data_IF_553389891976
#
_entry.id   IF_553389891976
#
_cell.length_a   1.000
_cell.length_b   1.000
_cell.length_c   1.000
_cell.angle_alpha   90.00
_cell.angle_beta   90.00
_cell.angle_gamma   90.00
#
_symmetry.space_group_name_H-M   'P 1'
#
loop_
_entity.id
_entity.type
_entity.pdbx_description
1 polymer ?
#
# COMPACT_ATOMS: atom_id res chain seq x y z
N UNK A 1 16.01 15.10 -15.01
CA UNK A 1 14.38 14.50 -15.56
C UNK A 1 13.73 14.28 -14.29
N UNK A 2 12.32 15.04 -14.74
CA UNK A 2 11.54 14.85 -13.48
C UNK A 2 10.80 13.35 -13.77
N UNK A 3 10.58 12.38 -12.75
CA UNK A 3 10.39 10.92 -12.25
C UNK A 3 8.78 11.26 -12.87
N UNK A 4 8.56 10.27 -13.52
CA UNK A 4 6.70 10.40 -13.87
C UNK A 4 5.89 9.54 -12.80
N UNK A 5 4.42 10.30 -12.51
CA UNK A 5 3.53 10.44 -10.61
C UNK A 5 3.07 8.96 -11.30
N UNK A 6 3.52 8.06 -11.55
CA UNK A 6 3.32 6.23 -11.86
C UNK A 6 4.11 5.28 -11.19
N UNK A 7 4.14 4.54 -10.42
CA UNK A 7 4.52 2.83 -10.03
C UNK A 7 3.90 2.23 -10.71
N UNK A 8 4.90 1.30 -11.39
CA UNK A 8 4.79 0.18 -12.06
C UNK A 8 5.24 -0.85 -12.05
N UNK A 9 5.06 -2.25 -12.14
CA UNK A 9 5.33 -3.58 -11.92
C UNK A 9 5.44 -4.04 -13.44
N UNK A 10 6.59 -5.34 -13.50
CA UNK A 10 6.97 -6.02 -14.76
C UNK A 10 6.55 -7.55 -14.75
N UNK A 11 6.22 -8.01 -15.77
CA UNK A 11 5.56 -9.21 -15.92
C UNK A 11 6.11 -10.18 -15.62
N UNK A 12 7.34 -10.14 -14.92
CA UNK A 12 8.17 -11.90 -14.32
C UNK A 12 9.06 -11.31 -13.88
N UNK A 13 9.91 -12.14 -13.59
CA UNK A 13 11.36 -12.14 -12.46
C UNK A 13 12.59 -11.86 -13.66
N UNK A 14 12.63 -11.77 -15.02
CA UNK A 14 13.25 -10.67 -15.71
C UNK A 14 12.46 -10.12 -16.71
N UNK A 15 13.44 -8.93 -16.49
CA UNK A 15 12.80 -8.00 -17.88
C UNK A 15 13.37 -8.20 -19.14
N UNK A 16 12.49 -7.97 -19.66
CA UNK A 16 12.14 -8.06 -21.83
C UNK A 16 12.71 -7.19 -21.77
N UNK A 17 13.75 -6.90 -23.16
CA UNK A 17 13.90 -5.98 -23.63
C UNK A 17 13.68 -4.43 -24.01
N UNK A 18 11.78 -4.65 -24.31
CA UNK A 18 11.10 -3.80 -23.83
C UNK A 18 11.12 -3.25 -22.51
N UNK A 19 10.59 -3.67 -22.01
CA UNK A 19 10.66 -3.30 -20.36
C UNK A 19 12.20 -2.54 -19.74
N UNK A 20 13.23 -3.04 -20.38
CA UNK A 20 14.47 -2.33 -20.16
C UNK A 20 14.36 -1.32 -20.59
N UNK A 21 14.08 -0.77 -21.88
CA UNK A 21 13.95 0.38 -22.52
C UNK A 21 12.95 1.22 -21.73
N UNK A 22 11.76 0.82 -21.56
CA UNK A 22 10.56 1.55 -20.69
C UNK A 22 11.21 2.02 -19.30
N UNK A 23 12.22 1.24 -18.69
CA UNK A 23 12.52 1.71 -17.11
C UNK A 23 13.66 2.67 -17.86
N UNK A 24 14.41 2.31 -19.06
CA UNK A 24 15.27 3.57 -18.73
C UNK A 24 14.95 5.39 -19.63
N UNK A 25 14.05 4.65 -20.60
CA UNK A 25 13.58 6.49 -21.06
C UNK A 25 12.63 6.88 -20.28
N UNK A 26 11.39 6.43 -20.18
CA UNK A 26 10.40 6.82 -19.25
C UNK A 26 10.35 7.32 -17.74
N UNK A 27 11.70 6.50 -16.78
CA UNK A 27 11.32 7.22 -15.85
C UNK A 27 10.50 6.97 -14.56
N UNK A 28 9.77 5.98 -14.38
CA UNK A 28 8.81 6.04 -13.64
C UNK A 28 9.21 6.35 -12.05
N UNK A 29 8.05 6.91 -11.15
CA UNK A 29 8.35 6.91 -10.19
C UNK A 29 9.10 6.01 -9.19
N UNK A 30 8.67 4.88 -9.95
CA UNK A 30 8.76 3.39 -8.63
C UNK A 30 8.45 2.44 -8.95
N UNK A 31 8.91 1.00 -8.61
CA UNK A 31 8.91 -0.11 -9.08
C UNK A 31 7.54 -0.73 -7.86
N UNK A 32 6.48 -1.73 -8.29
CA UNK A 32 6.10 -2.86 -7.05
C UNK A 32 6.50 -4.24 -7.48
N UNK A 33 6.80 -5.05 -6.71
CA UNK A 33 7.36 -6.24 -6.72
C UNK A 33 6.09 -6.99 -6.49
N UNK A 34 6.07 -8.39 -7.27
CA UNK A 34 5.23 -9.41 -6.76
C UNK A 34 5.58 -11.06 -6.85
N UNK A 35 4.70 -12.10 -6.17
CA UNK A 35 5.36 -13.08 -6.31
C UNK A 35 5.72 -13.82 -7.90
N UNK A 36 5.47 -13.47 -8.68
CA UNK A 36 5.58 -13.35 -10.57
C UNK A 36 7.08 -13.32 -10.77
N UNK A 37 7.22 -11.85 -9.64
CA UNK A 37 8.77 -11.27 -9.99
C UNK A 37 9.79 -11.92 -8.99
N UNK A 38 9.49 -12.98 -8.41
CA UNK A 38 10.23 -13.66 -7.56
C UNK A 38 10.66 -15.15 -7.70
N UNK A 39 11.79 -15.50 -8.41
CA UNK A 39 12.28 -16.98 -8.20
C UNK A 39 13.77 -17.54 -7.19
N UNK A 40 14.47 -16.68 -6.61
CA UNK A 40 14.92 -17.03 -5.81
C UNK A 40 16.34 -15.79 -5.36
N UNK A 41 16.44 -15.58 -4.06
CA UNK A 41 17.16 -14.84 -3.66
C UNK A 41 18.15 -13.51 -4.87
N UNK A 42 19.16 -14.39 -5.01
CA UNK A 42 20.42 -14.24 -5.98
C UNK A 42 19.45 -13.56 -7.46
N UNK A 43 18.64 -14.24 -7.98
CA UNK A 43 18.04 -14.09 -9.13
C UNK A 43 16.94 -12.07 -8.72
N UNK A 44 16.25 -12.06 -7.78
CA UNK A 44 15.35 -10.99 -7.08
C UNK A 44 16.75 -10.09 -7.05
N UNK A 45 17.56 -10.29 -6.21
CA UNK A 45 19.12 -9.31 -6.08
C UNK A 45 19.15 -8.56 -7.28
N UNK A 46 19.81 -9.43 -8.31
CA UNK A 46 19.95 -9.11 -10.10
C UNK A 46 18.81 -8.57 -10.28
N UNK A 47 18.07 -8.59 -10.39
CA UNK A 47 16.79 -7.88 -11.06
C UNK A 47 16.76 -6.53 -10.60
N UNK A 48 16.91 -6.05 -8.85
CA UNK A 48 16.57 -4.62 -8.66
C UNK A 48 18.57 -4.01 -8.83
N UNK A 49 18.97 -4.44 -8.96
CA UNK A 49 20.11 -4.15 -9.37
C UNK A 49 20.34 -3.86 -10.56
N UNK A 50 19.55 -4.19 -11.55
CA UNK A 50 19.23 -4.32 -12.75
C UNK A 50 18.74 -3.14 -13.33
N UNK A 51 17.23 -2.82 -12.47
CA UNK A 51 16.65 -1.68 -12.34
C UNK A 51 17.08 -0.60 -12.12
N UNK A 52 18.04 -0.72 -11.09
CA UNK A 52 18.64 0.20 -10.58
C UNK A 52 19.33 1.26 -11.52
N UNK A 53 20.22 -0.07 -12.22
CA UNK A 53 21.48 0.54 -13.00
C UNK A 53 21.09 0.97 -14.55
N UNK A 54 19.73 0.53 -14.90
CA UNK A 54 18.69 1.38 -16.24
C UNK A 54 18.29 2.39 -16.02
N UNK A 55 17.44 2.89 -14.19
CA UNK A 55 16.78 3.62 -13.79
C UNK A 55 18.16 5.47 -13.91
N UNK A 56 19.43 5.08 -13.69
CA UNK A 56 20.67 5.82 -13.20
C UNK A 56 20.37 5.92 -11.70
N UNK A 57 19.58 5.62 -10.83
CA UNK A 57 19.05 5.48 -9.56
C UNK A 57 19.72 4.72 -8.54
N UNK A 58 20.49 4.91 -7.57
CA UNK A 58 20.74 3.99 -6.47
C UNK A 58 20.14 3.49 -5.75
N UNK A 59 18.59 4.93 -5.40
CA UNK A 59 17.89 4.70 -4.47
C UNK A 59 16.39 4.42 -5.00
N UNK A 60 16.33 4.19 -6.38
CA UNK A 60 15.53 4.20 -6.86
C UNK A 60 14.29 2.92 -6.18
N UNK A 61 13.11 3.70 -5.94
CA UNK A 61 11.96 3.29 -5.23
C UNK A 61 11.72 1.88 -5.61
N UNK A 62 11.72 1.03 -4.81
CA UNK A 62 10.83 -0.42 -5.01
C UNK A 62 10.21 -0.95 -3.80
N UNK A 63 9.20 -1.46 -4.31
CA UNK A 63 8.07 -1.42 -3.33
C UNK A 63 7.59 -2.68 -3.59
N UNK A 64 6.96 -3.92 -1.88
CA UNK A 64 6.52 -4.79 -1.88
C UNK A 64 5.88 -4.17 -1.16
N UNK A 65 4.66 -5.60 -0.91
CA UNK A 65 3.26 -5.79 -0.03
C UNK A 65 4.08 -7.30 0.68
N UNK A 66 4.73 -7.03 1.66
CA UNK A 66 5.09 -7.76 2.87
C UNK A 66 4.58 -7.69 3.82
N UNK A 67 2.92 -8.04 3.90
CA UNK A 67 2.18 -7.63 5.65
C UNK A 67 2.32 -8.58 6.25
N UNK A 68 2.94 -10.20 5.91
CA UNK A 68 2.58 -11.21 6.53
C UNK A 68 2.09 -12.41 6.15
N UNK A 69 1.46 -13.28 7.11
CA UNK A 69 0.77 -14.70 6.03
C UNK A 69 -0.38 -15.04 5.75
N UNK A 70 -1.25 -13.54 5.10
CA UNK A 70 -2.12 -13.66 4.37
C UNK A 70 -1.64 -13.07 2.87
N UNK A 71 -0.59 -12.34 3.15
CA UNK A 71 0.12 -11.53 1.64
C UNK A 71 1.58 -11.15 2.34
N UNK A 72 2.22 -12.06 1.21
CA UNK A 72 3.36 -12.65 1.86
C UNK A 72 3.81 -12.71 0.10
N UNK A 73 4.51 -12.07 -0.40
CA UNK A 73 5.28 -11.71 -1.53
C UNK A 73 6.66 -12.55 -1.61
N UNK A 74 7.03 -13.17 -0.25
CA UNK A 74 8.94 -13.62 -0.39
C UNK A 74 8.30 -14.74 -0.18
N UNK A 75 7.44 -15.69 0.37
CA UNK A 75 6.73 -16.68 0.53
C UNK A 75 7.63 -18.31 0.07
N UNK A 76 8.10 -17.91 -0.96
CA UNK A 76 8.86 -18.69 -1.46
C UNK A 76 10.48 -18.76 -1.11
N UNK A 77 10.84 -17.62 -0.76
CA UNK A 77 12.15 -17.36 0.36
C UNK A 77 12.12 -17.22 1.73
N UNK A 78 11.27 -17.20 2.46
CA UNK A 78 11.27 -16.92 3.81
C UNK A 78 9.70 -17.49 4.23
N UNK A 79 9.65 -18.39 4.99
CA UNK A 79 8.54 -18.69 5.79
C UNK A 79 8.44 -18.15 7.15
N UNK A 80 6.99 -17.06 7.55
CA UNK A 80 6.91 -16.66 8.62
C UNK A 80 5.39 -16.81 8.43
N UNK A 81 4.65 -17.39 9.89
CA UNK A 81 2.95 -17.35 9.51
C UNK A 81 2.59 -15.74 10.88
N UNK A 82 2.88 -14.85 11.15
CA UNK A 82 2.67 -14.03 11.06
C UNK A 82 1.97 -13.17 11.08
N UNK A 83 0.71 -12.81 11.13
CA UNK A 83 -0.47 -11.68 10.41
C UNK A 83 -0.13 -10.25 12.07
N UNK A 84 -1.04 -9.32 11.15
CA UNK A 84 -1.16 -8.05 12.25
C UNK A 84 -2.10 -8.49 13.24
N UNK A 85 -2.88 -8.71 12.80
CA UNK A 85 -4.06 -9.63 13.65
C UNK A 85 -3.28 -10.19 15.09
N UNK A 86 -2.40 -11.24 14.84
CA UNK A 86 -1.46 -12.29 15.74
C UNK A 86 -0.94 -11.37 17.00
N UNK A 87 -0.19 -10.09 16.18
CA UNK A 87 0.15 -8.95 17.21
C UNK A 87 -1.27 -8.30 17.95
N UNK A 88 -1.67 -7.92 17.64
CA UNK A 88 -3.20 -7.31 17.63
C UNK A 88 -3.65 -8.24 18.84
N UNK A 89 -3.89 -9.59 19.18
CA UNK A 89 -4.58 -10.60 19.95
C UNK A 89 -3.41 -10.44 21.27
N UNK A 90 -1.88 -10.63 20.83
CA UNK A 90 -1.56 -10.64 22.24
C UNK A 90 -1.29 -9.12 22.67
N UNK A 91 -1.63 -8.14 21.94
CA UNK A 91 -1.76 -6.72 22.56
C UNK A 91 -2.84 -6.90 23.76
N UNK A 92 -3.88 -7.64 23.58
CA UNK A 92 -5.06 -7.36 23.97
C UNK A 92 -5.14 -7.76 25.79
N UNK A 93 -4.33 -8.77 25.71
CA UNK A 93 -3.88 -9.36 27.09
C UNK A 93 -2.46 -8.53 27.76
N UNK A 94 -1.36 -8.98 26.97
CA UNK A 94 0.22 -8.40 26.92
C UNK A 94 0.79 -7.46 26.17
N UNK A 95 0.70 -6.58 26.63
CA UNK A 95 0.74 -5.04 25.48
C UNK A 95 2.63 -5.38 25.91
N UNK A 96 3.27 -5.11 26.88
CA UNK A 96 4.65 -5.07 26.42
C UNK A 96 5.09 -6.19 25.52
N UNK A 97 4.57 -7.23 26.03
CA UNK A 97 5.30 -8.46 24.78
C UNK A 97 4.94 -8.57 23.18
N UNK A 98 3.85 -8.42 22.96
CA UNK A 98 3.43 -8.03 22.08
C UNK A 98 4.26 -6.74 21.02
N UNK A 99 4.29 -5.93 22.28
CA UNK A 99 5.13 -4.77 21.19
C UNK A 99 6.97 -5.38 21.17
N UNK A 100 7.26 -5.68 22.41
CA UNK A 100 8.72 -6.34 22.17
C UNK A 100 8.90 -7.27 20.81
N UNK A 101 7.69 -8.02 20.78
CA UNK A 101 8.02 -9.16 19.72
C UNK A 101 7.50 -8.63 18.50
N UNK A 102 7.08 -7.95 18.31
CA UNK A 102 6.66 -7.06 16.92
C UNK A 102 7.90 -6.49 16.65
N UNK A 103 8.46 -5.50 17.42
CA UNK A 103 9.84 -4.48 16.73
C UNK A 103 10.43 -5.63 16.13
N UNK A 104 10.60 -7.13 16.91
CA UNK A 104 11.65 -8.00 16.65
C UNK A 104 11.49 -8.24 15.23
N UNK A 105 10.16 -8.85 15.12
CA UNK A 105 9.93 -9.30 14.11
C UNK A 105 10.37 -8.04 12.63
N UNK A 106 9.80 -7.28 13.39
CA UNK A 106 10.05 -5.97 11.89
C UNK A 106 11.34 -5.57 11.87
N UNK A 107 12.01 -6.06 12.75
CA UNK A 107 13.69 -5.68 12.37
C UNK A 107 14.25 -6.64 11.70
N UNK A 108 13.82 -8.05 12.16
CA UNK A 108 14.07 -9.29 11.37
C UNK A 108 13.99 -9.22 9.65
N UNK A 109 12.76 -8.90 9.48
CA UNK A 109 12.03 -8.44 8.09
C UNK A 109 12.95 -7.28 7.81
N UNK A 110 13.03 -6.14 8.24
CA UNK A 110 13.09 -5.11 7.57
C UNK A 110 15.45 -5.44 7.28
N UNK A 111 16.09 -6.17 7.96
CA UNK A 111 17.10 -7.06 7.47
C UNK A 111 16.96 -7.57 6.37
N UNK A 112 15.94 -8.69 6.20
CA UNK A 112 16.16 -9.40 4.79
C UNK A 112 15.18 -8.11 3.82
N UNK A 113 14.85 -7.35 3.82
CA UNK A 113 14.47 -6.26 2.84
C UNK A 113 15.35 -5.80 2.68
N UNK A 114 15.86 -5.12 3.55
CA UNK A 114 17.93 -4.51 2.74
C UNK A 114 18.52 -4.93 2.23
N UNK A 115 18.88 -5.95 2.62
CA UNK A 115 19.39 -7.51 1.90
C UNK A 115 19.24 -7.51 -0.22
N UNK A 116 17.86 -7.82 0.25
CA UNK A 116 17.39 -7.74 -1.16
C UNK A 116 17.42 -6.66 -1.72
N UNK A 117 17.29 -5.29 -1.52
CA UNK A 117 17.73 -4.08 -1.90
C UNK A 117 15.89 -3.52 -2.09
N UNK A 118 15.06 -4.10 -1.47
CA UNK A 118 14.02 -3.19 -1.49
C UNK A 118 13.95 -2.21 -0.01
N UNK A 119 13.13 -1.05 -0.21
CA UNK A 119 13.52 0.20 0.48
C UNK A 119 12.13 0.81 0.52
N UNK A 120 11.03 0.13 -0.04
CA UNK A 120 9.56 0.42 0.87
C UNK A 120 8.69 -0.87 0.93
N UNK A 121 8.37 -0.81 2.16
CA UNK A 121 6.83 -1.89 1.99
C UNK A 121 5.20 -1.36 2.43
N UNK A 122 4.55 -1.51 2.06
CA UNK A 122 3.20 -1.40 2.08
C UNK A 122 2.23 -1.74 3.47
N UNK A 123 3.08 -1.62 4.41
CA UNK A 123 2.78 -2.06 5.87
C UNK A 123 2.79 -0.43 6.85
N UNK A 124 1.94 -0.26 7.55
CA UNK A 124 0.94 -1.59 7.89
C UNK A 124 -0.78 -1.45 7.64
N UNK A 125 -1.18 -2.63 7.61
CA UNK A 125 -2.61 -2.05 7.28
C UNK A 125 -3.32 -1.80 8.58
N UNK A 126 -3.87 -0.10 8.13
CA UNK A 126 -4.64 0.65 9.24
C UNK A 126 -6.37 0.21 9.45
N UNK A 127 -6.88 -0.17 8.46
CA UNK A 127 -8.22 -0.68 8.55
C UNK A 127 -8.80 -1.31 10.23
N UNK A 128 -9.97 -0.95 10.58
CA UNK A 128 -10.28 -1.27 11.77
C UNK A 128 -11.10 -2.74 11.66
N UNK A 129 -10.80 -3.78 12.07
CA UNK A 129 -12.03 -4.79 11.93
C UNK A 129 -13.60 -4.19 12.50
N UNK A 130 -15.18 -4.62 11.63
CA UNK A 130 -15.84 -4.71 11.93
C UNK A 130 -16.73 -5.91 11.97
N UNK A 131 -17.98 -6.22 12.56
CA UNK A 131 -18.72 -7.30 12.64
C UNK A 131 -19.06 -7.99 10.87
N UNK A 132 -18.80 -6.99 9.92
CA UNK A 132 -19.23 -7.24 8.34
C UNK A 132 -18.06 -6.67 7.53
N UNK A 133 -16.93 -6.44 8.28
CA UNK A 133 -15.72 -6.56 7.56
C UNK A 133 -15.56 -7.83 6.99
N UNK A 134 -14.88 -7.65 5.39
CA UNK A 134 -15.04 -8.30 4.20
C UNK A 134 -13.59 -9.63 4.77
N UNK A 135 -13.56 -10.76 4.24
CA UNK A 135 -12.33 -11.25 5.04
C UNK A 135 -11.06 -11.06 4.15
N UNK A 136 -11.56 -10.29 2.89
CA UNK A 136 -9.66 -10.06 2.86
C UNK A 136 -9.13 -8.86 3.56
N UNK A 137 -9.74 -8.47 4.38
CA UNK A 137 -9.35 -7.68 5.63
C UNK A 137 -8.62 -8.30 6.17
N UNK A 138 -9.58 -9.12 6.74
CA UNK A 138 -9.61 -10.04 7.94
C UNK A 138 -8.60 -10.14 8.81
N UNK A 139 -7.41 -11.18 9.13
CA UNK A 139 -5.82 -11.07 9.42
C UNK A 139 -4.74 -10.18 9.37
N UNK A 140 -5.24 -9.34 8.06
CA UNK A 140 -4.06 -8.30 7.92
C UNK A 140 -4.35 -6.83 8.80
N UNK A 141 -5.90 -6.81 9.52
CA UNK A 141 -5.68 -5.85 10.27
C UNK A 141 -5.54 -6.22 12.11
N UNK A 142 -4.57 -5.52 12.69
CA UNK A 142 -4.85 -5.82 14.26
C UNK A 142 -6.03 -5.97 15.14
N UNK A 143 -6.99 -5.34 14.87
CA UNK A 143 -7.84 -5.52 15.68
C UNK A 143 -9.42 -4.94 15.43
N UNK A 144 -10.53 -4.88 15.92
CA UNK A 144 -11.85 -4.35 15.67
C UNK A 144 -11.59 -3.31 16.99
N UNK A 145 -10.82 -2.79 17.59
CA UNK A 145 -10.61 -1.79 18.48
C UNK A 145 -9.31 -0.28 17.85
N UNK A 146 -9.88 0.70 16.95
CA UNK A 146 -8.92 1.07 16.36
C UNK A 146 -8.13 1.78 17.33
N UNK A 147 -8.70 1.55 18.69
CA UNK A 147 -7.13 2.70 19.86
C UNK A 147 -5.63 1.10 19.16
N UNK A 148 -6.36 -0.05 19.38
CA UNK A 148 -5.46 -0.86 19.28
C UNK A 148 -4.40 -0.77 18.02
N UNK A 149 -5.26 -0.68 16.82
CA UNK A 149 -4.71 -0.86 15.52
C UNK A 149 -4.34 1.21 15.20
N UNK A 150 -4.71 1.91 15.65
CA UNK A 150 -3.45 2.51 16.10
C UNK A 150 -2.29 2.80 16.55
N UNK A 151 -2.00 2.16 17.77
CA UNK A 151 -0.81 1.92 18.60
C UNK A 151 -0.34 1.18 17.84
N UNK A 152 -0.45 0.08 17.39
CA UNK A 152 0.56 -0.81 17.20
C UNK A 152 0.99 -0.59 15.52
N UNK A 153 0.21 0.85 14.55
CA UNK A 153 0.79 0.67 13.33
C UNK A 153 1.40 2.18 13.82
N UNK A 154 1.15 2.60 14.74
CA UNK A 154 2.27 3.96 14.90
C UNK A 154 3.66 3.35 15.03
N UNK A 155 3.36 2.00 16.05
CA UNK A 155 4.99 1.21 16.49
C UNK A 155 5.72 0.65 14.87
N UNK A 156 4.72 0.30 14.14
CA UNK A 156 4.92 -0.58 12.93
C UNK A 156 6.00 0.67 12.02
N UNK A 157 5.13 1.60 11.58
CA UNK A 157 5.58 2.94 11.43
C UNK A 157 7.40 3.43 11.63
N UNK A 158 7.32 4.22 12.68
CA UNK A 158 8.25 4.10 13.50
C UNK A 158 9.46 3.09 13.82
N UNK A 159 8.85 1.98 13.79
CA UNK A 159 10.20 0.64 13.48
C UNK A 159 10.73 0.44 12.28
N UNK A 160 10.22 0.73 11.42
CA UNK A 160 10.26 1.22 9.63
C UNK A 160 11.60 1.87 9.63
N UNK A 161 10.75 3.43 10.14
CA UNK A 161 11.71 4.55 10.03
C UNK A 161 13.07 4.39 10.66
N UNK A 162 13.36 3.73 11.45
CA UNK A 162 14.95 3.33 12.53
C UNK A 162 15.19 2.33 11.61
N UNK A 163 14.74 1.63 10.71
CA UNK A 163 15.62 1.19 9.99
C UNK A 163 15.38 1.52 8.60
N UNK A 164 15.33 2.90 8.37
CA UNK A 164 15.63 3.35 6.75
C UNK A 164 14.41 2.22 5.69
N UNK A 165 13.45 2.25 6.03
CA UNK A 165 12.88 1.50 5.27
C UNK A 165 11.18 1.93 5.10
N UNK A 166 11.15 2.75 3.95
CA UNK A 166 9.40 3.75 4.06
C UNK A 166 8.27 2.61 3.83
N UNK A 167 7.36 3.35 4.88
CA UNK A 167 5.98 2.89 5.13
C UNK A 167 5.07 2.89 3.99
N UNK A 168 4.10 2.28 3.52
CA UNK A 168 2.76 2.63 3.11
C UNK A 168 1.87 2.63 3.85
N UNK A 169 1.26 3.04 4.36
CA UNK A 169 -0.43 2.91 5.12
C UNK A 169 -1.74 2.86 4.52
N UNK A 170 -2.27 2.00 4.99
CA UNK A 170 -3.56 1.65 4.01
C UNK A 170 -4.80 1.09 4.84
N UNK A 171 -5.73 0.97 4.26
CA UNK A 171 -6.12 1.93 2.64
C UNK A 171 -6.87 3.74 3.15
N UNK A 172 -6.30 3.89 2.97
CA UNK A 172 -6.84 5.27 3.71
C UNK A 172 -8.08 5.50 3.03
N UNK A 173 -9.35 6.16 3.68
CA UNK A 173 -9.49 7.07 4.88
C UNK A 173 -10.13 5.24 5.60
N UNK A 174 -10.16 4.32 5.09
CA UNK A 174 -10.21 3.22 6.21
C UNK A 174 -11.23 1.60 5.43
N UNK A 175 -10.96 0.78 4.88
CA UNK A 175 -11.48 -0.37 4.76
C UNK A 175 -12.15 -1.21 5.24
N UNK A 176 -11.49 -1.30 6.74
CA UNK A 176 -12.93 -2.27 7.73
C UNK A 176 -14.02 -2.27 7.80
N UNK A 177 -14.98 -1.01 7.36
CA UNK A 177 -16.05 -0.43 7.18
C UNK A 177 -17.00 -1.47 6.05
N UNK A 178 -16.16 -2.26 5.39
CA UNK A 178 -16.97 -2.71 3.65
C UNK A 178 -17.01 -4.50 4.32
N UNK A 179 -18.13 -4.72 3.62
CA UNK A 179 -18.55 -6.47 2.81
C UNK A 179 -17.95 -7.24 1.98
N UNK A 180 -17.37 -5.87 1.18
CA UNK A 180 -17.04 -6.27 -0.46
C UNK A 180 -15.79 -6.07 -0.62
N UNK A 181 -15.16 -6.61 -1.41
CA UNK A 181 -13.68 -7.08 -2.34
C UNK A 181 -13.08 -5.40 -2.94
N UNK A 182 -13.50 -4.88 -2.87
CA UNK A 182 -12.66 -3.63 -4.02
C UNK A 182 -12.02 -4.43 -5.13
N UNK A 183 -11.38 -5.93 -4.95
CA UNK A 183 -10.77 -6.33 -6.50
C UNK A 183 -11.94 -6.93 -7.49
N UNK A 184 -12.82 -7.04 -7.05
CA UNK A 184 -13.97 -7.67 -7.44
C UNK A 184 -15.22 -6.42 -7.56
N UNK A 185 -15.60 -6.10 -6.74
CA UNK A 185 -16.68 -5.19 -6.78
C UNK A 185 -16.30 -3.40 -6.28
N UNK A 186 -17.21 -2.79 -6.72
CA UNK A 186 -17.48 -1.37 -5.88
C UNK A 186 -17.84 -1.55 -4.55
N UNK A 187 -17.25 -1.25 -3.24
CA UNK A 187 -17.84 -1.26 -2.10
C UNK A 187 -18.31 -0.03 -1.88
N UNK A 188 -19.78 -0.01 -1.42
CA UNK A 188 -20.24 0.91 -0.81
C UNK A 188 -20.54 1.63 0.42
N UNK A 189 -19.89 2.43 0.98
CA UNK A 189 -20.00 2.59 2.86
C UNK A 189 -21.23 3.55 2.86
N UNK A 190 -22.12 3.39 3.81
CA UNK A 190 -23.81 4.10 3.89
C UNK A 190 -23.40 4.67 5.54
N UNK A 191 -22.02 4.54 6.19
CA UNK A 191 -21.70 4.82 7.72
C UNK A 191 -21.94 6.51 7.29
N UNK A 192 -22.55 7.15 8.95
CA UNK A 192 -22.27 8.30 8.73
C UNK A 192 -21.08 9.40 9.41
N UNK A 193 -20.60 10.04 8.78
CA UNK A 193 -19.14 10.84 8.73
C UNK A 193 -18.85 10.75 9.98
N UNK A 194 -19.71 10.97 11.67
CA UNK A 194 -19.14 10.77 13.00
C UNK A 194 -18.48 9.22 13.35
N UNK A 195 -19.68 7.94 12.75
CA UNK A 195 -19.07 6.59 12.78
C UNK A 195 -17.96 6.54 12.37
N UNK A 196 -17.63 6.83 10.89
CA UNK A 196 -16.18 6.71 10.17
C UNK A 196 -15.47 7.29 10.83
N UNK A 197 -15.37 8.23 11.40
CA UNK A 197 -14.64 9.66 12.08
C UNK A 197 -14.00 8.92 13.46
N UNK A 198 -14.83 8.04 14.02
CA UNK A 198 -14.64 7.71 15.30
C UNK A 198 -13.74 6.08 15.41
N UNK A 199 -13.73 5.64 14.40
CA UNK A 199 -13.40 4.27 14.07
C UNK A 199 -12.42 3.84 12.96
N UNK A 200 -13.03 4.23 11.63
CA UNK A 200 -12.18 3.68 10.63
C UNK A 200 -11.27 5.07 10.34
N UNK A 201 -11.21 6.25 10.64
CA UNK A 201 -10.36 7.30 10.47
C UNK A 201 -9.55 7.45 11.40
N UNK A 202 -9.80 7.32 12.49
CA UNK A 202 -9.08 7.48 13.69
C UNK A 202 -7.41 6.53 13.52
N UNK A 203 -7.33 5.39 13.22
CA UNK A 203 -6.03 4.53 12.90
C UNK A 203 -4.78 5.33 12.00
N UNK A 204 -5.58 6.46 11.12
CA UNK A 204 -4.87 6.90 9.96
C UNK A 204 -3.87 8.32 10.70
N UNK A 205 -4.90 8.61 11.44
CA UNK A 205 -4.37 10.25 12.07
C UNK A 205 -3.32 10.68 12.65
N UNK A 206 -2.75 11.95 11.97
CA UNK A 206 -1.54 12.02 12.15
C UNK A 206 -0.32 11.08 12.09
N UNK A 207 -0.58 10.15 11.40
CA UNK A 207 0.47 9.24 11.11
C UNK A 207 1.69 9.72 10.64
N UNK A 208 3.19 9.42 10.63
CA UNK A 208 4.14 9.31 10.53
C UNK A 208 4.71 9.08 9.11
N UNK A 209 3.89 7.90 8.51
CA UNK A 209 4.19 7.31 7.38
C UNK A 209 4.95 8.32 6.54
N UNK A 210 5.68 7.99 5.44
CA UNK A 210 6.11 8.73 4.30
C UNK A 210 5.14 8.75 2.62
N UNK A 211 4.17 7.76 2.96
CA UNK A 211 3.17 7.33 2.27
C UNK A 211 1.75 6.68 2.78
N UNK A 212 0.86 6.76 1.89
CA UNK A 212 -0.32 6.74 2.44
C UNK A 212 -0.99 5.50 1.30
N UNK A 213 -1.71 4.69 0.61
CA UNK A 213 -2.53 4.12 -0.39
C UNK A 213 -3.72 4.27 -0.04
N UNK A 214 -4.50 5.21 -0.72
CA UNK A 214 -6.09 5.13 -1.32
C UNK A 214 -6.90 4.08 -0.99
N UNK A 215 -8.12 4.14 -0.60
CA UNK A 215 -8.94 2.56 -0.73
C UNK A 215 -10.19 3.04 -1.79
N UNK A 216 -10.21 2.17 -2.53
CA UNK A 216 -11.19 2.01 -3.65
C UNK A 216 -12.68 2.39 -3.18
N UNK A 217 -13.42 2.96 -2.29
CA UNK A 217 -14.41 2.71 -2.01
C UNK A 217 -15.50 4.37 -1.86
N UNK A 218 -16.74 3.70 -2.47
CA UNK A 218 -17.98 4.83 -2.10
C UNK A 218 -18.07 4.81 -0.55
N UNK A 219 -18.04 6.14 -0.46
CA UNK A 219 -18.60 6.68 0.84
C UNK A 219 -19.51 7.72 0.59
N UNK A 220 -20.83 6.54 0.31
CA UNK A 220 -21.96 7.80 -0.24
C UNK A 220 -22.54 8.98 0.55
N UNK A 221 -22.49 9.14 2.20
CA UNK A 221 -22.99 9.90 2.69
C UNK A 221 -21.62 11.00 3.01
N UNK A 222 -20.64 11.10 2.23
CA UNK A 222 -19.66 11.97 2.13
C UNK A 222 -19.50 12.89 0.94
N UNK A 223 -19.28 11.55 -0.31
CA UNK A 223 -19.23 11.64 -1.75
C UNK A 223 -20.19 10.80 -2.49
N UNK A 224 -21.44 10.58 -2.70
CA UNK A 224 -21.81 9.96 -3.41
C UNK A 224 -21.19 9.48 -5.03
N UNK A 225 -20.53 10.55 -5.84
CA UNK A 225 -20.49 10.24 -7.24
C UNK A 225 -19.10 9.34 -7.61
N UNK A 226 -17.96 9.93 -5.93
CA UNK A 226 -16.65 9.89 -6.51
C UNK A 226 -15.98 8.57 -5.18
N UNK A 227 -15.26 7.57 -5.89
CA UNK A 227 -14.82 6.59 -4.80
C UNK A 227 -13.16 7.34 -4.60
N UNK A 228 -13.00 7.34 -2.78
CA UNK A 228 -12.33 7.92 -2.37
C UNK A 228 -10.83 8.65 -2.74
N UNK A 229 -10.21 7.37 -3.81
CA UNK A 229 -9.37 7.93 -4.43
C UNK A 229 -9.75 8.68 -5.71
N UNK A 230 -10.80 9.08 -5.93
CA UNK A 230 -11.58 10.36 -6.78
C UNK A 230 -11.87 11.34 -6.43
N UNK A 231 -12.25 11.24 -5.20
CA UNK A 231 -13.09 12.33 -4.33
C UNK A 231 -11.87 13.43 -3.93
N UNK A 232 -11.63 14.55 -4.34
CA UNK A 232 -11.27 15.91 -4.11
C UNK A 232 -11.38 16.17 -2.82
N UNK A 233 -13.17 15.56 -2.57
CA UNK A 233 -13.81 16.29 -1.15
C UNK A 233 -12.86 15.17 0.15
N UNK A 234 -12.82 14.32 -0.03
CA UNK A 234 -12.54 13.32 0.78
C UNK A 234 -10.54 13.49 0.95
N UNK A 235 -10.04 13.51 -0.15
CA UNK A 235 -8.88 13.72 -0.42
C UNK A 235 -8.46 14.92 0.40
N UNK A 236 -8.50 16.39 0.45
CA UNK A 236 -8.43 17.62 0.95
C UNK A 236 -9.21 17.50 2.19
N UNK A 237 -10.18 17.44 2.66
CA UNK A 237 -11.02 17.81 3.77
C UNK A 237 -10.57 16.71 4.59
N UNK A 238 -10.25 15.62 4.05
CA UNK A 238 -10.52 14.05 5.13
C UNK A 238 -9.23 13.98 5.45
N UNK A 239 -8.36 13.61 4.48
CA UNK A 239 -6.94 12.69 4.32
C UNK A 239 -6.05 13.91 4.79
N UNK A 240 -5.58 15.27 4.26
CA UNK A 240 -5.20 16.22 4.05
C UNK A 240 -5.31 17.13 5.38
N UNK A 241 -6.54 17.98 5.61
CA UNK A 241 -6.86 18.35 6.64
C UNK A 241 -7.22 18.07 8.03
N UNK A 242 -8.07 16.95 7.94
CA UNK A 242 -8.59 16.13 9.52
C UNK A 242 -7.90 15.26 10.05
N UNK A 243 -7.36 14.07 8.96
CA UNK A 243 -6.21 13.50 9.92
C UNK A 243 -5.18 13.74 9.34
N UNK A 244 -4.83 15.20 8.83
CA UNK A 244 -3.39 15.51 8.95
C UNK A 244 -2.33 14.69 7.80
N UNK A 245 -2.58 13.94 7.51
CA UNK A 245 -1.47 13.39 6.64
C UNK A 245 -0.71 14.38 5.26
N UNK A 246 0.58 14.39 6.02
CA UNK A 246 1.17 15.31 5.15
C UNK A 246 1.97 14.03 3.77
N UNK A 247 2.27 13.23 4.01
CA UNK A 247 3.01 12.35 3.44
C UNK A 247 2.20 12.41 1.64
N UNK A 248 2.92 11.26 0.97
CA UNK A 248 2.98 11.08 -0.40
C UNK A 248 1.50 10.00 -0.55
N UNK A 249 0.72 10.69 -1.47
CA UNK A 249 -0.80 9.88 -1.29
C UNK A 249 -0.50 9.07 -2.49
N UNK A 250 -0.98 7.77 -2.77
CA UNK A 250 -0.41 6.92 -3.85
C UNK A 250 -2.35 6.12 -3.89
N UNK A 251 -2.72 6.42 -4.91
CA UNK A 251 -3.67 5.55 -5.16
C UNK A 251 -3.26 4.16 -4.98
N UNK A 252 -4.48 2.97 -4.75
CA UNK A 252 -4.49 1.76 -4.90
C UNK A 252 -4.72 1.32 -6.91
N UNK A 253 -3.83 0.33 -6.50
CA UNK A 253 -3.89 -0.39 -8.09
C UNK A 253 -5.25 0.34 -8.99
N UNK A 254 -4.94 1.44 -10.20
CA UNK A 254 -5.73 1.40 -10.86
C UNK A 254 -6.58 0.76 -11.65
N UNK A 255 -6.01 -0.50 -11.69
CA UNK A 255 -6.96 -1.18 -12.74
C UNK A 255 -7.68 -2.41 -12.24
N UNK A 256 -7.76 -2.24 -10.70
CA UNK A 256 -9.03 -3.11 -9.88
C UNK A 256 -10.54 -2.54 -10.60
N UNK A 257 -10.86 -3.71 -10.36
CA UNK A 257 -12.46 -3.68 -11.06
C UNK A 257 -13.53 -2.86 -10.25
N UNK A 258 -13.43 -2.50 -8.92
CA UNK A 258 -13.90 -1.37 -8.34
C UNK A 258 -14.17 0.12 -9.09
N UNK A 259 -12.70 0.29 -9.87
CA UNK A 259 -13.17 1.64 -10.98
C UNK A 259 -13.53 1.45 -12.22
N UNK A 260 -14.57 1.91 -12.49
CA UNK A 260 -15.23 1.90 -14.00
C UNK A 260 -14.64 2.34 -15.42
N UNK A 261 -13.87 2.97 -15.15
CA UNK A 261 -13.49 3.56 -16.53
C UNK A 261 -12.26 3.14 -16.75
N UNK A 262 -11.67 3.26 -18.18
CA UNK A 262 -10.39 2.91 -18.68
C UNK A 262 -9.30 3.62 -18.26
N UNK A 263 -8.16 2.75 -17.90
CA UNK A 263 -6.75 2.79 -16.80
C UNK A 263 -6.18 4.45 -16.78
N UNK A 264 -5.88 4.92 -18.54
CA UNK A 264 -5.64 6.40 -18.41
C UNK A 264 -6.18 6.85 -17.84
N UNK A 265 -7.80 6.90 -17.83
CA UNK A 265 -9.08 8.29 -17.38
C UNK A 265 -8.71 7.79 -16.11
N UNK A 266 -8.64 6.42 -15.42
CA UNK A 266 -8.78 6.06 -13.61
C UNK A 266 -7.67 6.73 -12.93
N UNK A 267 -6.07 7.01 -13.89
CA UNK A 267 -5.17 7.89 -13.55
C UNK A 267 -5.27 9.12 -13.73
N UNK A 268 -5.68 9.80 -14.61
CA UNK A 268 -5.97 11.30 -14.67
C UNK A 268 -6.93 11.49 -13.58
N UNK A 269 -8.26 10.71 -13.17
CA UNK A 269 -9.17 11.08 -12.01
C UNK A 269 -8.36 11.37 -10.85
N UNK A 270 -7.57 9.94 -10.62
CA UNK A 270 -6.64 9.88 -9.36
C UNK A 270 -5.92 11.33 -9.16
N UNK A 271 -5.06 11.60 -9.88
CA UNK A 271 -4.29 12.78 -10.04
C UNK A 271 -4.60 13.96 -9.63
N UNK A 272 -5.93 14.47 -10.48
CA UNK A 272 -7.15 15.29 -10.61
C UNK A 272 -7.29 15.53 -9.03
N UNK A 273 -7.90 14.52 -8.17
CA UNK A 273 -8.52 14.47 -7.25
C UNK A 273 -7.70 14.59 -6.03
N UNK A 274 -6.03 14.60 -6.33
CA UNK A 274 -5.03 15.08 -5.26
C UNK A 274 -4.56 13.64 -4.64
N UNK A 275 -4.40 12.63 -5.28
CA UNK A 275 -3.34 11.68 -5.18
C UNK A 275 -2.47 12.28 -6.04
N UNK A 276 -0.94 11.71 -5.17
CA UNK A 276 0.75 12.43 -6.04
C UNK A 276 1.30 11.31 -6.90
N UNK A 277 0.71 10.31 -6.78
CA UNK A 277 1.10 9.06 -7.52
C UNK A 277 0.14 8.20 -7.75
N UNK A 278 -0.26 7.37 -9.12
CA UNK A 278 -0.78 6.25 -9.02
C UNK A 278 0.01 5.06 -9.24
N UNK A 279 -0.49 4.30 -8.67
CA UNK A 279 0.19 2.59 -8.95
C UNK A 279 -0.33 2.00 -9.71
N UNK A 280 -0.08 1.06 -10.89
CA UNK A 280 -0.52 -0.14 -11.53
C UNK A 280 0.31 -1.43 -11.23
N UNK A 281 -0.18 -2.25 -11.09
CA UNK A 281 0.09 -3.64 -10.78
C UNK A 281 -0.09 -4.93 -11.68
N UNK A 282 -1.02 -4.83 -12.98
CA UNK A 282 -0.62 -5.97 -13.50
C UNK A 282 0.34 -6.47 -14.17
N UNK A 283 1.73 -5.54 -14.61
CA UNK A 283 2.62 -5.83 -15.04
C UNK A 283 2.86 -6.04 -16.92
N UNK A 284 1.89 -4.82 -17.40
CA UNK A 284 1.44 -5.37 -18.92
C UNK A 284 2.47 -4.33 -19.22
N UNK A 285 2.94 -4.61 -20.26
CA UNK A 285 3.90 -3.23 -21.05
C UNK A 285 3.39 -2.21 -21.48
N UNK A 286 2.16 -2.91 -22.52
CA UNK A 286 1.51 -1.54 -23.28
C UNK A 286 0.86 -0.72 -22.60
N UNK A 287 0.40 -1.13 -21.42
CA UNK A 287 -0.51 -0.72 -20.94
C UNK A 287 0.45 0.38 -19.53
N UNK A 288 1.58 -0.14 -19.18
CA UNK A 288 2.72 0.81 -18.65
C UNK A 288 3.39 1.62 -19.29
N UNK A 289 3.43 1.66 -20.56
CA UNK A 289 4.05 2.41 -21.81
C UNK A 289 2.74 3.67 -22.21
N UNK A 290 1.88 3.59 -22.19
CA UNK A 290 0.35 4.06 -22.19
C UNK A 290 0.87 4.90 -20.94
N UNK A 291 0.81 4.08 -19.90
CA UNK A 291 0.53 5.36 -18.54
C UNK A 291 1.72 6.41 -18.08
N UNK A 292 2.88 6.13 -18.98
CA UNK A 292 3.62 6.57 -18.71
C UNK A 292 4.08 7.41 -20.18
N UNK A 293 3.31 7.76 -21.29
CA UNK A 293 3.25 8.94 -22.05
C UNK A 293 2.47 9.71 -21.54
N UNK A 294 1.37 9.84 -21.12
CA UNK A 294 0.20 10.72 -20.35
C UNK A 294 0.75 11.25 -19.70
#
# INVERSE_FOLDING_TARGET
MKKKAVIISVKSFKLTKKEEKLLSNEKPWGLILFKRNIKSLVQLKNLIKKIRKLTKDSQFPIMIDEEGRSVSRLSELITHDFSQKFFGDIYKTQPRISVAIYKTYINNLCKILKNIGININTVPVLDTLRKKTNRIIGIRSFSNKSDIVKKLGKICVNQYNLNKIATVIKHIPGHGCTSLDSHIKLPKVQLNYKKLKKIDFKPFKSSLSKFAMTAHILYEKIDRNNVATFSNKIITKIIRKEMNFKGILISDDISMKALKFDLITNAKKSLSAGCNIVLYCAGNYNESYKLLKE
#
